data_IF_022055145282
#
_entry.id   IF_022055145282
#
_cell.length_a   1.000
_cell.length_b   1.000
_cell.length_c   1.000
_cell.angle_alpha   90.00
_cell.angle_beta   90.00
_cell.angle_gamma   90.00
#
_symmetry.space_group_name_H-M   'P 1'
#
loop_
_entity.id
_entity.type
_entity.pdbx_description
1 polymer ?
#
# COMPACT_ATOMS: atom_id res chain seq x y z
N UNK A 1 -35.43 -29.99 -10.32
CA UNK A 1 -34.43 -28.92 -11.47
C UNK A 1 -32.72 -28.69 -10.98
N UNK A 2 -31.89 -28.27 -11.53
CA UNK A 2 -30.52 -28.23 -10.43
C UNK A 2 -30.48 -26.73 -11.17
N UNK A 3 -30.65 -25.99 -9.78
CA UNK A 3 -30.33 -24.40 -9.89
C UNK A 3 -28.73 -23.93 -10.06
N UNK A 4 -28.14 -24.83 -9.58
CA UNK A 4 -26.72 -24.50 -9.27
C UNK A 4 -25.66 -26.08 -9.91
N UNK A 5 -25.07 -26.13 -10.29
CA UNK A 5 -24.10 -27.34 -10.88
C UNK A 5 -22.86 -27.72 -9.38
N UNK A 6 -22.24 -28.58 -9.65
CA UNK A 6 -21.26 -28.31 -8.15
C UNK A 6 -20.16 -27.67 -8.58
N UNK A 7 -19.68 -27.16 -9.77
CA UNK A 7 -18.19 -26.11 -9.63
C UNK A 7 -19.09 -25.17 -9.31
N UNK A 8 -20.37 -24.56 -9.22
CA UNK A 8 -20.72 -23.12 -9.30
C UNK A 8 -21.02 -23.32 -7.26
N UNK A 9 -20.89 -24.28 -7.01
CA UNK A 9 -21.38 -24.39 -5.39
C UNK A 9 -20.11 -24.56 -4.85
N UNK A 10 -18.81 -25.31 -5.68
CA UNK A 10 -17.42 -24.89 -4.74
C UNK A 10 -17.38 -23.52 -4.88
N UNK A 11 -17.49 -23.16 -6.02
CA UNK A 11 -17.10 -21.63 -6.22
C UNK A 11 -17.65 -20.65 -5.13
N UNK A 12 -19.09 -20.66 -4.97
CA UNK A 12 -19.41 -20.23 -3.78
C UNK A 12 -19.15 -20.42 -2.76
N UNK A 13 -18.49 -21.88 -2.22
CA UNK A 13 -17.63 -22.10 -0.62
C UNK A 13 -16.42 -21.37 -1.03
N UNK A 14 -15.63 -21.13 -1.28
CA UNK A 14 -14.67 -20.66 -1.37
C UNK A 14 -14.52 -19.39 -1.72
N UNK A 15 -15.60 -18.86 -2.49
CA UNK A 15 -15.61 -16.70 -2.30
C UNK A 15 -16.32 -16.24 -1.41
N UNK A 16 -17.10 -17.17 -1.06
CA UNK A 16 -18.46 -16.23 -0.38
C UNK A 16 -19.13 -15.53 -0.76
N UNK A 17 -19.95 -15.58 -1.70
CA UNK A 17 -20.76 -14.35 -2.39
C UNK A 17 -21.82 -13.67 -1.48
N UNK A 18 -21.68 -11.98 -1.37
CA UNK A 18 -22.91 -11.47 0.03
C UNK A 18 -23.42 -10.55 -1.20
N UNK A 19 -23.37 -10.54 -2.10
CA UNK A 19 -24.23 -9.49 -2.96
C UNK A 19 -24.56 -9.87 -4.48
N UNK A 20 -25.36 -9.27 -4.79
CA UNK A 20 -25.56 -10.07 -6.39
C UNK A 20 -24.58 -10.38 -7.17
N UNK A 21 -23.79 -8.89 -7.04
CA UNK A 21 -22.74 -8.54 -8.18
C UNK A 21 -21.83 -9.65 -7.89
N UNK A 22 -21.08 -9.85 -6.89
CA UNK A 22 -20.50 -11.01 -6.12
C UNK A 22 -21.39 -12.55 -6.84
N UNK A 23 -22.69 -12.64 -6.77
CA UNK A 23 -22.87 -13.75 -7.13
C UNK A 23 -22.81 -14.09 -8.09
N UNK A 24 -22.97 -13.05 -9.58
CA UNK A 24 -23.19 -13.04 -11.02
C UNK A 24 -21.37 -13.68 -11.24
N UNK A 25 -20.45 -13.31 -10.47
CA UNK A 25 -19.32 -13.36 -10.54
C UNK A 25 -18.54 -15.32 -10.25
N UNK A 26 -19.65 -15.91 -9.74
CA UNK A 26 -19.19 -16.77 -9.32
C UNK A 26 -19.24 -17.83 -10.74
N UNK A 27 -18.82 -19.04 -11.33
CA UNK A 27 -18.18 -20.10 -12.20
C UNK A 27 -19.73 -20.49 -12.00
N UNK A 28 -20.17 -20.14 -13.45
CA UNK A 28 -21.65 -20.81 -14.17
C UNK A 28 -22.83 -20.14 -13.86
N UNK A 29 -23.02 -19.33 -13.27
CA UNK A 29 -23.97 -18.54 -12.56
C UNK A 29 -24.31 -17.59 -13.75
N UNK A 30 -23.18 -16.10 -13.27
CA UNK A 30 -23.98 -15.10 -14.31
C UNK A 30 -25.11 -14.27 -13.91
N UNK A 31 -25.31 -13.17 -14.26
CA UNK A 31 -26.18 -12.15 -13.98
C UNK A 31 -27.76 -12.50 -13.83
N UNK A 32 -27.85 -12.82 -14.85
CA UNK A 32 -29.16 -13.57 -15.05
C UNK A 32 -29.66 -14.56 -13.80
N UNK A 33 -29.00 -15.63 -13.80
CA UNK A 33 -29.44 -17.02 -12.78
C UNK A 33 -29.23 -16.21 -11.17
N UNK A 34 -27.94 -15.06 -11.02
CA UNK A 34 -28.04 -14.29 -9.84
C UNK A 34 -29.17 -13.86 -9.37
N UNK A 35 -29.53 -12.68 -10.50
CA UNK A 35 -30.83 -12.14 -10.03
C UNK A 35 -32.43 -13.07 -9.65
N UNK A 36 -31.94 -14.23 -10.41
CA UNK A 36 -33.61 -14.61 -10.17
C UNK A 36 -33.67 -15.76 -9.08
N UNK A 37 -32.12 -16.49 -9.06
CA UNK A 37 -32.27 -17.85 -8.12
C UNK A 37 -31.00 -17.24 -6.86
N UNK A 38 -30.10 -16.24 -6.71
CA UNK A 38 -29.35 -15.91 -6.33
C UNK A 38 -29.52 -15.50 -4.43
N UNK A 39 -30.92 -15.04 -4.44
CA UNK A 39 -31.17 -14.47 -3.46
C UNK A 39 -31.06 -14.80 -1.87
N UNK A 40 -31.62 -16.21 -1.99
CA UNK A 40 -31.70 -17.32 -0.90
C UNK A 40 -30.09 -17.75 -0.58
N UNK A 41 -29.37 -17.88 -1.48
CA UNK A 41 -28.08 -18.40 -0.97
C UNK A 41 -27.08 -17.09 -0.81
N UNK A 42 -27.26 -15.77 -1.38
CA UNK A 42 -26.91 -15.08 -1.03
C UNK A 42 -27.30 -14.29 1.20
N UNK A 43 -28.16 -14.37 1.18
CA UNK A 43 -28.41 -14.63 2.35
C UNK A 43 -28.25 -16.08 3.28
N UNK A 44 -28.24 -16.80 2.87
CA UNK A 44 -27.43 -18.12 3.51
C UNK A 44 -26.00 -17.87 3.62
N UNK A 45 -25.31 -17.66 2.79
CA UNK A 45 -24.26 -17.68 3.02
C UNK A 45 -23.53 -16.08 3.95
N UNK A 46 -24.48 -14.86 4.21
CA UNK A 46 -24.30 -13.53 4.44
C UNK A 46 -24.41 -14.36 6.27
N UNK A 47 -25.31 -15.18 6.17
CA UNK A 47 -25.45 -15.48 7.62
C UNK A 47 -24.14 -16.82 7.91
N UNK A 48 -23.67 -17.18 7.46
CA UNK A 48 -22.57 -18.01 7.50
C UNK A 48 -21.49 -17.13 7.91
N UNK A 49 -21.26 -16.28 7.10
CA UNK A 49 -20.10 -15.41 6.94
C UNK A 49 -19.99 -14.54 8.79
N UNK A 50 -21.45 -14.19 8.48
CA UNK A 50 -21.68 -13.00 10.13
C UNK A 50 -21.24 -14.16 11.15
N UNK A 51 -21.71 -15.79 11.30
CA UNK A 51 -21.78 -16.29 12.19
C UNK A 51 -20.51 -16.74 12.69
N UNK A 52 -19.68 -17.00 11.41
CA UNK A 52 -18.29 -17.87 11.88
C UNK A 52 -17.49 -16.54 11.81
N UNK A 53 -17.36 -14.92 11.77
CA UNK A 53 -16.46 -13.96 11.33
C UNK A 53 -15.32 -14.61 10.69
N UNK A 54 -15.63 -15.15 9.29
CA UNK A 54 -14.70 -15.32 8.45
C UNK A 54 -14.53 -13.69 7.55
N UNK A 55 -12.79 -13.96 7.40
CA UNK A 55 -12.65 -12.73 6.36
C UNK A 55 -12.95 -13.44 5.05
N UNK A 56 -13.10 -12.59 4.30
CA UNK A 56 -13.63 -12.93 3.09
C UNK A 56 -12.56 -12.15 2.21
N UNK A 57 -11.76 -12.88 0.91
CA UNK A 57 -10.81 -12.20 0.54
C UNK A 57 -10.78 -10.91 -0.53
N UNK A 58 -12.11 -10.68 -0.43
CA UNK A 58 -12.40 -9.23 -0.84
C UNK A 58 -12.72 -8.30 -0.48
N UNK A 59 -12.93 -8.26 0.98
CA UNK A 59 -12.79 -7.46 1.99
C UNK A 59 -11.58 -7.39 2.49
N UNK A 60 -10.48 -7.97 2.64
CA UNK A 60 -9.04 -7.78 2.66
C UNK A 60 -8.68 -6.98 2.00
N UNK A 61 -8.72 -6.88 0.58
CA UNK A 61 -8.21 -6.33 -0.31
C UNK A 61 -8.77 -4.55 -0.05
N UNK A 62 -10.09 -4.69 0.03
CA UNK A 62 -10.87 -3.78 -0.01
C UNK A 62 -10.23 -2.70 1.13
N UNK A 63 -9.95 -3.22 2.33
CA UNK A 63 -9.29 -2.61 3.39
C UNK A 63 -7.99 -2.59 3.09
N UNK A 64 -7.40 -3.42 2.76
CA UNK A 64 -6.05 -3.21 2.52
C UNK A 64 -5.38 -1.52 1.82
N UNK A 65 -6.17 -1.84 0.55
CA UNK A 65 -6.69 -0.60 -0.72
C UNK A 65 -6.59 1.36 0.47
N UNK A 66 -7.97 1.01 0.99
CA UNK A 66 -8.36 1.85 2.24
C UNK A 66 -7.67 2.61 3.01
N UNK A 67 -6.80 1.33 3.86
CA UNK A 67 -5.30 1.75 4.87
C UNK A 67 -4.68 2.62 4.16
N UNK A 68 -3.72 2.02 3.09
CA UNK A 68 -3.16 2.70 1.88
C UNK A 68 -3.18 3.86 1.39
N UNK A 69 -4.76 4.83 1.05
CA UNK A 69 -5.11 5.71 0.92
C UNK A 69 -4.91 6.59 1.87
N UNK A 70 -5.30 6.22 3.51
CA UNK A 70 -5.50 6.87 4.42
C UNK A 70 -4.04 7.04 4.84
N UNK A 71 -3.21 6.24 4.78
CA UNK A 71 -1.83 6.50 5.21
C UNK A 71 -1.24 7.31 4.16
N UNK A 72 -1.31 6.81 3.42
CA UNK A 72 -0.66 8.49 2.24
C UNK A 72 -1.10 9.75 2.64
N UNK A 73 -2.75 10.06 2.56
CA UNK A 73 -3.14 11.69 3.35
C UNK A 73 -2.24 11.95 4.54
N UNK A 74 -2.32 10.75 5.17
CA UNK A 74 -1.94 11.16 6.55
C UNK A 74 -0.01 11.60 6.85
N UNK A 75 0.66 10.63 5.67
CA UNK A 75 1.85 10.87 5.35
C UNK A 75 2.24 12.15 4.83
N UNK A 76 1.67 12.93 4.10
CA UNK A 76 1.49 13.87 3.51
C UNK A 76 1.45 15.20 4.40
N UNK A 77 0.10 14.64 5.09
CA UNK A 77 -0.50 16.05 5.96
C UNK A 77 0.60 15.68 6.83
N UNK A 78 1.29 14.96 7.77
CA UNK A 78 2.24 15.29 9.09
C UNK A 78 3.44 15.58 8.39
N UNK A 79 4.49 15.64 7.21
CA UNK A 79 5.51 16.21 6.43
C UNK A 79 4.82 17.47 6.48
N UNK A 80 4.08 18.00 5.80
CA UNK A 80 3.78 19.45 5.88
C UNK A 80 3.50 20.24 7.20
N UNK A 81 3.01 19.66 7.92
CA UNK A 81 2.81 20.03 9.42
C UNK A 81 4.37 20.13 9.81
N UNK A 82 5.54 19.40 9.33
CA UNK A 82 6.85 19.84 9.75
C UNK A 82 7.22 18.51 11.01
N UNK A 83 6.32 17.32 11.18
CA UNK A 83 6.61 16.15 11.76
C UNK A 83 7.66 15.88 11.63
N UNK A 84 8.29 14.58 12.65
CA UNK A 84 9.73 14.09 12.63
C UNK A 84 8.92 12.66 11.97
N UNK A 85 10.26 12.02 11.43
CA UNK A 85 9.93 10.31 11.38
C UNK A 85 9.18 9.25 12.52
N UNK A 86 9.96 9.63 13.53
CA UNK A 86 9.25 9.37 14.64
C UNK A 86 8.02 9.34 15.03
N UNK A 87 7.80 10.62 15.37
CA UNK A 87 6.19 10.81 15.97
C UNK A 87 5.18 10.58 14.41
N UNK A 88 5.44 11.12 12.65
CA UNK A 88 4.51 10.17 12.15
C UNK A 88 4.79 8.56 12.40
N UNK A 89 5.52 7.70 12.63
CA UNK A 89 5.38 6.71 12.83
C UNK A 89 4.49 6.15 14.16
N UNK A 90 4.70 6.88 14.94
CA UNK A 90 4.03 6.37 15.84
C UNK A 90 2.25 6.73 16.38
N UNK A 91 2.29 7.76 15.44
CA UNK A 91 0.61 8.35 15.29
C UNK A 91 0.04 7.41 14.62
N UNK A 92 0.30 6.44 13.70
CA UNK A 92 -0.20 5.29 13.21
C UNK A 92 -0.07 4.15 13.80
N UNK A 93 0.41 3.79 14.73
CA UNK A 93 1.62 2.42 15.31
C UNK A 93 2.06 1.80 14.12
N UNK A 94 2.64 2.69 13.10
CA UNK A 94 3.64 2.20 12.41
C UNK A 94 5.38 2.00 12.61
N UNK A 95 5.75 1.01 12.13
CA UNK A 95 7.28 0.79 12.24
C UNK A 95 8.21 1.80 11.33
N UNK A 96 9.04 2.23 11.87
CA UNK A 96 10.30 3.43 10.63
C UNK A 96 10.08 1.99 9.19
N UNK A 97 10.29 1.16 9.29
CA UNK A 97 11.02 0.37 8.15
C UNK A 97 9.12 0.42 6.99
N UNK A 98 8.36 0.23 7.37
CA UNK A 98 6.66 0.55 7.38
C UNK A 98 6.79 1.51 6.73
N UNK A 99 6.85 2.41 7.39
CA UNK A 99 6.60 4.27 7.14
C UNK A 99 7.80 4.45 5.72
N UNK A 100 8.85 4.42 5.76
CA UNK A 100 10.01 4.31 4.90
C UNK A 100 9.41 3.31 3.11
N UNK A 101 9.02 2.74 3.54
CA UNK A 101 8.60 1.58 2.35
C UNK A 101 6.83 2.42 2.21
N UNK A 102 6.04 2.76 2.55
CA UNK A 102 4.92 3.65 2.22
C UNK A 102 5.58 5.13 1.36
N UNK A 103 5.96 5.87 2.20
CA UNK A 103 7.17 6.69 1.73
C UNK A 103 7.03 6.90 0.14
N UNK A 104 8.42 5.51 0.22
CA UNK A 104 9.08 5.22 -1.29
C UNK A 104 7.75 5.10 -2.07
N UNK A 105 6.93 4.15 -1.65
CA UNK A 105 5.88 4.02 -2.75
C UNK A 105 5.02 5.10 -3.04
N UNK A 106 5.23 6.38 -2.48
CA UNK A 106 4.19 7.58 -2.56
C UNK A 106 5.04 8.56 -3.66
N UNK A 107 6.69 8.74 -3.62
CA UNK A 107 7.19 9.56 -4.37
C UNK A 107 7.34 8.66 -5.49
N UNK A 108 7.44 7.11 -5.63
CA UNK A 108 7.05 6.45 -6.95
C UNK A 108 6.07 6.40 -7.47
N UNK A 109 4.95 7.08 -7.19
CA UNK A 109 3.30 7.37 -7.81
C UNK A 109 3.73 8.43 -8.59
N UNK A 110 4.49 9.75 -8.19
CA UNK A 110 4.79 10.91 -8.81
C UNK A 110 4.02 11.92 -7.80
N UNK A 111 3.75 11.54 -6.76
CA UNK A 111 3.52 12.16 -5.48
C UNK A 111 4.80 12.65 -4.19
N UNK A 112 4.43 14.60 -4.78
CA UNK A 112 5.62 15.14 -3.66
C UNK A 112 5.52 14.70 -1.93
N UNK A 113 6.65 14.57 -1.63
CA UNK A 113 6.54 14.82 0.31
C UNK A 113 7.56 16.24 0.19
N UNK A 114 7.02 17.16 1.40
CA UNK A 114 8.03 17.51 1.76
C UNK A 114 8.55 17.33 3.27
N UNK A 115 10.21 16.84 2.82
CA UNK A 115 10.81 16.43 3.77
C UNK A 115 11.94 17.41 4.12
N UNK A 116 12.04 18.33 3.62
CA UNK A 116 13.00 19.79 3.80
C UNK A 116 13.50 19.21 5.37
N UNK A 117 12.92 19.56 5.88
CA UNK A 117 13.12 19.53 7.34
C UNK A 117 13.85 18.45 8.24
N UNK A 118 13.52 17.31 7.78
CA UNK A 118 14.44 15.88 8.22
C UNK A 118 15.22 15.97 7.26
N UNK A 119 15.62 16.26 6.57
CA UNK A 119 16.76 16.10 5.24
C UNK A 119 17.86 17.12 5.98
N UNK A 120 17.65 18.32 6.54
CA UNK A 120 18.42 19.32 6.59
C UNK A 120 18.39 18.93 8.13
N UNK A 121 17.99 18.40 9.00
CA UNK A 121 18.36 17.68 10.08
C UNK A 121 19.34 16.90 10.41
N UNK A 122 19.30 15.92 9.22
CA UNK A 122 19.84 14.60 9.39
C UNK A 122 21.53 14.74 8.64
N UNK A 123 21.54 15.25 7.58
CA UNK A 123 23.24 15.37 7.09
C UNK A 123 23.20 17.11 6.86
N UNK A 124 24.64 17.06 6.98
CA UNK A 124 25.27 18.40 6.40
C UNK A 124 25.36 18.37 4.98
N UNK A 125 25.28 19.94 4.19
CA UNK A 125 25.06 20.26 2.93
C UNK A 125 25.89 19.27 1.65
N UNK A 126 26.95 19.02 2.08
CA UNK A 126 27.83 18.67 0.90
C UNK A 126 27.70 17.09 1.08
N UNK A 127 27.43 16.00 2.38
CA UNK A 127 27.38 14.70 2.49
C UNK A 127 25.76 14.41 1.44
N UNK A 128 24.67 15.46 1.22
CA UNK A 128 23.43 15.30 0.72
C UNK A 128 23.91 15.63 -0.92
N UNK A 129 24.81 16.68 -0.87
CA UNK A 129 25.05 16.67 -2.10
C UNK A 129 26.00 15.95 -2.82
N UNK A 130 26.88 15.05 -2.66
CA UNK A 130 27.32 13.47 -3.05
C UNK A 130 26.43 12.77 -3.30
N UNK A 131 25.47 12.24 -2.00
CA UNK A 131 24.52 11.24 -2.43
C UNK A 131 23.14 11.74 -3.62
N UNK A 132 22.78 13.18 -3.30
CA UNK A 132 22.10 13.87 -4.36
C UNK A 132 22.96 13.85 -6.18
N UNK A 133 24.06 13.52 -6.17
CA UNK A 133 24.95 14.02 -7.68
C UNK A 133 25.30 12.85 -8.23
N UNK A 134 24.85 11.19 -6.73
CA UNK A 134 25.35 10.03 -7.20
C UNK A 134 23.70 9.56 -7.80
N UNK A 135 22.68 9.88 -7.03
CA UNK A 135 21.36 9.88 -7.67
C UNK A 135 20.97 10.51 -9.58
N UNK A 136 21.39 11.54 -9.26
CA UNK A 136 21.77 12.22 -11.14
C UNK A 136 22.08 11.22 -12.25
N UNK A 137 23.15 10.43 -11.64
CA UNK A 137 24.16 10.13 -12.53
C UNK A 137 23.00 8.77 -12.74
N UNK A 138 22.47 7.93 -11.73
CA UNK A 138 22.24 6.94 -11.88
C UNK A 138 20.63 6.84 -12.92
N UNK A 139 20.23 5.67 -13.50
CA UNK A 139 19.16 5.22 -14.67
C UNK A 139 18.05 5.06 -13.47
N UNK A 140 18.13 4.34 -12.47
CA UNK A 140 16.84 3.69 -11.95
C UNK A 140 17.29 3.62 -10.68
N UNK A 141 17.51 4.67 -9.81
CA UNK A 141 17.67 5.74 -8.49
C UNK A 141 17.91 4.41 -7.28
N UNK A 142 18.78 3.30 -7.86
CA UNK A 142 18.85 2.20 -6.94
C UNK A 142 19.32 2.48 -5.70
N UNK A 143 18.59 2.15 -4.58
CA UNK A 143 19.30 2.07 -3.46
C UNK A 143 20.32 0.71 -2.87
N UNK A 144 20.50 -0.25 -3.31
CA UNK A 144 21.62 -0.90 -3.61
C UNK A 144 22.82 -0.21 -4.10
N UNK A 145 22.63 0.08 -5.25
CA UNK A 145 23.87 1.07 -5.76
C UNK A 145 24.41 1.98 -5.10
N UNK A 146 23.49 2.57 -4.25
CA UNK A 146 23.85 4.13 -3.29
C UNK A 146 24.50 3.28 -2.20
N UNK A 147 23.97 1.85 -1.56
CA UNK A 147 24.12 1.74 -0.62
C UNK A 147 26.03 0.87 -0.83
N UNK A 148 26.27 0.77 -1.57
CA UNK A 148 27.52 0.23 -2.21
C UNK A 148 28.01 1.13 -2.92
N UNK A 149 28.38 1.96 -2.95
CA UNK A 149 28.74 3.50 -3.23
C UNK A 149 29.22 4.28 -1.98
N UNK A 150 28.55 4.34 -1.34
CA UNK A 150 28.57 5.28 0.78
C UNK A 150 28.69 4.49 1.47
N UNK A 151 29.26 2.48 0.86
CA UNK A 151 29.63 1.08 2.25
C UNK A 151 30.52 1.82 3.09
N UNK A 152 31.61 3.00 2.57
CA UNK A 152 32.65 3.25 3.71
C UNK A 152 32.35 4.63 4.31
N UNK A 153 31.44 5.49 3.88
CA UNK A 153 30.70 6.23 4.67
C UNK A 153 30.18 6.05 5.80
N UNK A 154 29.56 6.69 6.88
CA UNK A 154 28.94 6.41 8.23
C UNK A 154 27.13 6.38 8.58
N UNK A 155 26.91 6.62 7.02
CA UNK A 155 25.68 6.50 6.39
C UNK A 155 24.53 5.30 6.93
N UNK A 156 23.45 5.45 7.63
CA UNK A 156 22.43 4.35 7.80
C UNK A 156 21.75 3.87 6.58
N UNK A 157 21.18 2.80 6.44
CA UNK A 157 20.10 2.83 5.07
C UNK A 157 19.23 3.62 5.38
N UNK A 158 18.37 4.42 6.69
CA UNK A 158 17.28 5.13 6.63
C UNK A 158 17.61 6.61 5.80
N UNK A 159 19.24 6.74 6.39
CA UNK A 159 18.91 8.19 5.87
C UNK A 159 19.47 7.97 4.63
N UNK A 160 20.31 6.79 4.08
CA UNK A 160 19.93 6.90 2.38
C UNK A 160 18.89 6.49 1.39
N UNK A 161 18.10 6.39 2.33
CA UNK A 161 16.59 5.78 1.87
C UNK A 161 15.33 6.98 1.94
N UNK A 162 15.91 8.06 2.73
CA UNK A 162 15.12 9.20 3.11
C UNK A 162 15.32 10.22 2.00
N UNK A 163 17.24 10.51 1.62
CA UNK A 163 17.70 10.99 0.93
C UNK A 163 17.17 10.88 -0.93
N UNK A 164 17.17 9.34 -0.54
CA UNK A 164 16.46 8.80 -1.91
C UNK A 164 14.77 9.40 -2.56
N UNK A 165 14.01 8.80 -1.12
CA UNK A 165 12.54 9.79 -1.90
C UNK A 165 12.62 10.72 -1.34
N UNK A 166 13.52 11.86 -0.95
CA UNK A 166 13.47 13.24 -1.49
C UNK A 166 14.02 13.60 -2.43
N UNK A 167 15.03 12.85 -3.47
CA UNK A 167 15.76 13.14 -4.80
C UNK A 167 13.84 12.60 -5.43
N UNK A 168 13.81 11.33 -5.16
CA UNK A 168 12.46 10.92 -6.23
C UNK A 168 11.42 12.33 -6.45
N UNK A 169 11.20 12.27 -4.90
CA UNK A 169 10.32 13.76 -4.93
C UNK A 169 10.29 14.85 -5.65
N UNK A 170 12.05 15.41 -5.64
CA UNK A 170 12.00 16.68 -6.48
C UNK A 170 12.06 16.21 -8.00
N UNK A 171 12.52 15.20 -8.22
CA UNK A 171 12.80 15.25 -9.78
C UNK A 171 11.90 14.48 -10.63
N UNK A 172 10.90 13.62 -10.04
CA UNK A 172 9.63 13.04 -10.60
C UNK A 172 8.45 13.87 -10.74
N UNK A 173 8.82 15.29 -10.16
CA UNK A 173 7.63 15.66 -9.99
C UNK A 173 7.77 17.57 -10.13
#
# INVERSE_FOLDING_TARGET
AILFMEPSLIDMANQYPITLEEMAQVQGVGQGKAKKYGQDFINAIRKYVDENNIERPQDIVVRTVANKKSNKIYIIQSLDKKLWIDDIAKGKGMSHEELLTEMEEIVETGTRLNLGHIILDMMEEDEREDIHEFFKETEDFSFDEARVEFEEDEFTDDEIRLLRIDFISKVAN
#
